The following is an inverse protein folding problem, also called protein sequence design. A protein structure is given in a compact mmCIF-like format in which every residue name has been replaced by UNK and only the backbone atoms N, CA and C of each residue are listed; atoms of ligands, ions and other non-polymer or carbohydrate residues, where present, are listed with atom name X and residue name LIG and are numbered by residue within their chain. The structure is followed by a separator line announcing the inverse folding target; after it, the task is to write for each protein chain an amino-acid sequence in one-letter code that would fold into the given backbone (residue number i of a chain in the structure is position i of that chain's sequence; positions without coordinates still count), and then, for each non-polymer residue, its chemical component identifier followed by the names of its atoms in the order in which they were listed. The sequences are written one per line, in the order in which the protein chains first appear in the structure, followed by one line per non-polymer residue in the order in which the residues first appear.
data_IF_597121433600
#
_entry.id   IF_597121433600
#
_cell.length_a   1.000
_cell.length_b   1.000
_cell.length_c   1.000
_cell.angle_alpha   90.00
_cell.angle_beta   90.00
_cell.angle_gamma   90.00
#
_symmetry.space_group_name_H-M   'P 1'
#
loop_
_entity.id
_entity.type
_entity.pdbx_description
1 polymer ?
#
# COMPACT_ATOMS: atom_id res chain seq x y z
N UNK A 1 -9.69 2.62 -19.35
CA UNK A 1 -10.11 2.26 -17.98
C UNK A 1 -9.60 3.67 -17.24
N UNK A 2 -10.33 4.25 -16.71
CA UNK A 2 -10.01 5.56 -15.60
C UNK A 2 -9.92 4.65 -14.36
N UNK A 3 -8.96 4.47 -14.06
CA UNK A 3 -8.88 3.92 -12.60
C UNK A 3 -8.18 5.25 -11.60
N UNK A 4 -9.20 5.83 -11.30
CA UNK A 4 -9.06 6.61 -10.28
C UNK A 4 -8.51 6.76 -9.08
N UNK A 5 -6.95 6.44 -9.26
CA UNK A 5 -6.11 6.46 -8.02
C UNK A 5 -5.77 7.66 -7.52
N UNK A 6 -7.27 8.07 -6.92
CA UNK A 6 -6.78 9.07 -6.08
C UNK A 6 -6.04 8.90 -4.72
N UNK A 7 -4.64 9.25 -4.83
CA UNK A 7 -4.40 9.11 -3.25
C UNK A 7 -5.02 9.95 -2.09
N UNK A 8 -5.71 9.39 -1.89
CA UNK A 8 -6.37 9.61 -0.58
C UNK A 8 -5.63 9.32 0.86
N UNK A 9 -5.25 10.22 1.63
CA UNK A 9 -4.80 9.98 2.82
C UNK A 9 -5.19 9.03 3.55
N UNK A 10 -5.03 7.81 3.18
CA UNK A 10 -5.82 6.55 4.01
C UNK A 10 -5.32 6.54 5.34
N UNK A 11 -6.22 6.48 6.37
CA UNK A 11 -5.54 5.78 7.70
C UNK A 11 -4.91 4.56 7.94
N UNK A 12 -4.31 4.89 8.91
CA UNK A 12 -3.61 3.23 9.08
C UNK A 12 -4.72 1.91 9.40
N UNK A 13 -4.39 1.03 8.77
CA UNK A 13 -5.29 -0.04 8.52
C UNK A 13 -6.21 0.10 7.25
N UNK A 14 -6.38 1.01 6.63
CA UNK A 14 -7.31 0.92 5.53
C UNK A 14 -6.78 -0.02 4.58
N UNK A 15 -7.56 -0.93 4.13
CA UNK A 15 -6.93 -2.31 2.94
C UNK A 15 -7.64 -1.22 1.50
N UNK A 16 -6.71 -1.49 0.59
CA UNK A 16 -6.72 -1.07 -0.80
C UNK A 16 -6.65 -2.23 -1.81
N UNK A 17 -7.12 -2.24 -2.69
CA UNK A 17 -7.02 -3.18 -3.87
C UNK A 17 -6.22 -2.95 -5.05
N UNK A 18 -5.30 -1.83 -5.08
CA UNK A 18 -4.61 -1.24 -5.95
C UNK A 18 -3.89 -0.11 -5.39
N UNK A 19 -2.66 0.11 -5.38
CA UNK A 19 -1.61 0.91 -5.43
C UNK A 19 -1.22 2.01 -6.41
N UNK A 20 -1.00 3.45 -6.41
CA UNK A 20 -1.05 4.16 -7.49
C UNK A 20 0.14 3.83 -7.74
N UNK A 21 0.88 3.75 -9.47
CA UNK A 21 1.93 3.68 -9.94
C UNK A 21 3.35 4.49 -9.42
N UNK A 22 3.08 5.48 -8.66
CA UNK A 22 3.85 6.39 -8.18
C UNK A 22 4.63 6.49 -7.03
N UNK A 23 4.23 4.92 -6.41
CA UNK A 23 4.99 4.15 -5.13
C UNK A 23 5.81 3.54 -5.54
N UNK A 24 6.73 3.39 -4.29
CA UNK A 24 8.13 2.57 -4.31
C UNK A 24 8.39 1.90 -3.81
N UNK A 25 8.42 0.49 -4.16
CA UNK A 25 9.07 -0.59 -3.81
C UNK A 25 9.85 -0.71 -2.64
N UNK A 26 9.70 -0.80 -1.29
CA UNK A 26 10.50 -0.82 -0.44
C UNK A 26 10.78 -2.01 0.49
N UNK A 27 12.01 -2.51 0.70
CA UNK A 27 12.15 -4.04 1.22
C UNK A 27 12.62 -3.06 2.60
N UNK A 28 12.04 -3.17 3.99
CA UNK A 28 12.22 -2.92 5.24
C UNK A 28 12.22 -4.47 6.08
N UNK A 29 12.83 -4.51 6.80
CA UNK A 29 12.88 -5.96 7.72
C UNK A 29 12.38 -7.06 6.97
N UNK A 30 13.05 -7.51 5.59
CA UNK A 30 12.65 -8.43 4.91
C UNK A 30 11.54 -8.34 4.55
N UNK A 31 10.25 -7.58 4.84
CA UNK A 31 8.82 -7.74 4.27
C UNK A 31 8.94 -6.11 3.16
N UNK A 32 8.39 -6.90 1.80
CA UNK A 32 8.06 -5.52 0.66
C UNK A 32 6.85 -4.70 1.14
N UNK A 33 6.99 -3.55 1.48
CA UNK A 33 6.38 -2.52 1.49
C UNK A 33 6.18 -1.57 0.56
N UNK A 34 4.97 -0.97 0.15
CA UNK A 34 4.80 -0.09 -1.56
C UNK A 34 4.82 1.43 -0.41
N UNK A 35 6.15 2.05 -0.72
CA UNK A 35 6.10 3.89 -0.47
C UNK A 35 4.92 4.87 -0.97
N UNK A 36 4.02 5.53 -0.87
CA UNK A 36 3.33 6.20 -1.73
C UNK A 36 3.53 7.48 -0.60
N UNK A 37 4.47 8.08 -1.01
CA UNK A 37 4.50 9.84 -0.62
C UNK A 37 4.89 9.75 1.49
N UNK A 38 3.60 9.84 1.89
CA UNK A 38 3.69 9.46 3.46
C UNK A 38 3.16 8.58 3.76
N UNK A 39 2.18 7.37 2.93
CA UNK A 39 1.92 6.34 3.54
C UNK A 39 2.53 5.16 3.29
N UNK A 40 2.52 4.44 3.80
CA UNK A 40 3.34 2.94 3.55
C UNK A 40 1.82 1.63 3.49
N UNK A 41 1.80 0.96 2.72
CA UNK A 41 1.21 0.00 2.45
C UNK A 41 2.20 -1.39 2.35
N UNK A 42 1.45 -2.49 2.96
CA UNK A 42 2.00 -3.92 2.79
C UNK A 42 0.75 -5.09 2.32
N UNK A 43 1.58 -5.31 1.45
CA UNK A 43 0.62 -6.73 0.42
C UNK A 43 0.55 -7.81 1.54
N UNK A 44 -1.01 -8.19 1.52
CA UNK A 44 -1.60 -9.25 2.15
C UNK A 44 -2.59 -9.92 1.24
N UNK A 45 -2.55 -11.41 1.42
CA UNK A 45 -3.12 -12.45 0.49
C UNK A 45 -4.50 -12.42 0.95
N UNK A 46 -5.45 -12.12 0.66
CA UNK A 46 -7.01 -11.99 1.50
C UNK A 46 -7.57 -12.82 0.45
N UNK A 47 -8.56 -13.97 0.82
CA UNK A 47 -9.62 -15.05 -0.43
C UNK A 47 -8.71 -15.20 -1.83
N UNK A 48 -7.85 -15.15 -1.72
CA UNK A 48 -6.95 -15.23 -3.11
C UNK A 48 -6.29 -13.96 -4.26
N UNK A 49 -7.06 -13.21 -3.49
CA UNK A 49 -6.38 -11.76 -4.01
C UNK A 49 -5.29 -11.01 -3.28
N UNK A 50 -4.92 -10.39 -4.11
CA UNK A 50 -3.45 -9.36 -3.18
C UNK A 50 -3.95 -8.11 -2.93
N UNK A 51 -4.40 -7.80 -1.38
CA UNK A 51 -4.87 -6.72 -0.65
C UNK A 51 -3.95 -5.95 -0.43
N UNK A 52 -3.84 -4.58 -0.06
CA UNK A 52 -2.40 -3.67 0.50
C UNK A 52 -3.35 -3.32 1.31
N UNK A 53 -2.62 -3.63 3.02
CA UNK A 53 -2.67 -2.35 3.95
C UNK A 53 -2.25 -1.37 4.20
N UNK A 54 -2.34 -0.46 4.77
CA UNK A 54 -1.61 0.89 4.89
C UNK A 54 -1.31 0.04 6.73
N UNK A 55 -0.14 0.72 6.34
CA UNK A 55 0.96 0.57 7.90
C UNK A 55 1.49 1.26 8.28
N UNK A 56 1.90 2.04 9.49
CA UNK A 56 2.71 3.25 9.71
C UNK A 56 4.30 2.84 9.16
N UNK A 57 4.75 3.88 8.97
CA UNK A 57 6.52 3.76 8.63
C UNK A 57 7.29 2.56 9.64
N UNK A 58 8.06 1.96 8.81
CA UNK A 58 8.71 1.20 9.69
C UNK A 58 10.16 1.25 10.45
N UNK A 59 10.46 2.81 10.42
CA UNK A 59 11.52 3.52 10.80
C UNK A 59 11.02 4.57 11.43
#
# INVERSE_FOLDING_TARGET
MVGATTATILAIGTQVSTVPPECVSVVANGVAYQHCGPTWYQPRYVGGSVQYIVVAAPW
#
